data_IF_429354025043
#
_entry.id   IF_429354025043
#
_cell.length_a   1.000
_cell.length_b   1.000
_cell.length_c   1.000
_cell.angle_alpha   90.00
_cell.angle_beta   90.00
_cell.angle_gamma   90.00
#
_symmetry.space_group_name_H-M   'P 1'
#
loop_
_entity.id
_entity.type
_entity.pdbx_description
1 polymer ?
#
# COMPACT_ATOMS: atom_id res chain seq x y z
N UNK A 1 -49.35 40.95 36.09
CA UNK A 1 -48.69 42.05 35.56
C UNK A 1 -47.77 42.29 36.40
N UNK A 2 -46.31 41.60 36.31
CA UNK A 2 -45.09 41.49 35.04
C UNK A 2 -44.64 40.33 35.68
N UNK A 3 -44.76 38.87 35.51
CA UNK A 3 -43.55 38.64 33.88
C UNK A 3 -42.10 38.27 34.69
N UNK A 4 -42.08 36.85 35.59
CA UNK A 4 -40.88 36.47 36.26
C UNK A 4 -40.16 36.29 34.33
N UNK A 5 -39.02 37.19 34.51
CA UNK A 5 -38.08 36.35 33.00
C UNK A 5 -37.32 35.47 33.63
N UNK A 6 -37.68 34.03 33.14
CA UNK A 6 -37.32 33.11 33.06
C UNK A 6 -36.15 32.93 31.74
N UNK A 7 -35.20 33.34 32.03
CA UNK A 7 -33.66 33.09 30.98
C UNK A 7 -33.46 31.96 31.07
N UNK A 8 -33.47 31.28 30.17
CA UNK A 8 -32.84 29.98 30.11
C UNK A 8 -31.63 30.11 30.39
N UNK A 9 -30.59 29.32 31.52
CA UNK A 9 -29.33 29.02 31.40
C UNK A 9 -28.94 28.00 30.25
N UNK A 10 -28.68 29.35 29.33
CA UNK A 10 -27.49 28.09 28.27
C UNK A 10 -26.39 27.83 28.87
N UNK A 11 -26.27 26.66 28.76
CA UNK A 11 -24.85 26.45 29.50
C UNK A 11 -24.12 26.38 28.04
N UNK A 12 -22.90 26.64 28.51
CA UNK A 12 -21.88 26.65 27.61
C UNK A 12 -21.72 25.57 27.01
N UNK A 13 -22.00 25.24 25.38
CA UNK A 13 -21.80 24.22 24.56
C UNK A 13 -20.28 23.82 25.11
N UNK A 14 -19.64 22.54 25.96
CA UNK A 14 -18.38 22.33 25.87
C UNK A 14 -17.85 21.84 24.21
N UNK A 15 -16.91 22.72 23.83
CA UNK A 15 -16.44 22.55 22.52
C UNK A 15 -16.48 20.90 21.94
N UNK A 16 -17.21 20.57 21.06
CA UNK A 16 -16.89 19.67 20.82
C UNK A 16 -15.06 19.09 20.90
N UNK A 17 -14.67 18.47 21.68
CA UNK A 17 -13.47 17.74 21.54
C UNK A 17 -13.54 16.36 21.00
N UNK A 18 -14.12 16.54 19.61
CA UNK A 18 -14.03 15.26 18.60
C UNK A 18 -12.98 15.98 17.88
N UNK A 19 -11.82 15.28 17.93
CA UNK A 19 -10.51 15.21 17.32
C UNK A 19 -10.01 16.40 16.39
N UNK A 20 -9.79 17.70 16.76
CA UNK A 20 -9.22 18.55 16.40
C UNK A 20 -7.56 18.60 15.58
N UNK A 21 -7.35 18.65 14.86
CA UNK A 21 -5.96 18.57 14.06
C UNK A 21 -4.80 19.00 15.01
N UNK A 22 -5.57 20.56 15.51
CA UNK A 22 -5.09 21.51 16.47
C UNK A 22 -4.02 20.88 17.95
N UNK A 23 -5.02 19.62 18.63
CA UNK A 23 -5.35 19.53 19.93
C UNK A 23 -3.81 17.87 19.76
N UNK A 24 -3.76 17.59 18.55
CA UNK A 24 -3.07 16.55 18.14
C UNK A 24 -1.42 17.00 17.61
N UNK A 25 -1.54 18.34 16.94
CA UNK A 25 -0.09 19.12 16.86
C UNK A 25 0.11 19.55 18.05
N UNK A 26 -0.24 20.26 18.88
CA UNK A 26 0.44 20.43 20.34
C UNK A 26 0.75 19.98 21.19
N UNK A 27 0.31 18.26 21.04
CA UNK A 27 0.04 17.61 21.92
C UNK A 27 2.22 16.90 21.50
N UNK A 28 2.24 16.62 20.16
CA UNK A 28 3.45 16.27 19.24
C UNK A 28 4.40 17.42 19.52
N UNK A 29 3.69 18.48 19.29
CA UNK A 29 4.86 19.97 19.61
C UNK A 29 5.49 19.49 20.93
N UNK A 30 4.70 19.55 21.79
CA UNK A 30 4.98 18.86 23.44
C UNK A 30 6.29 17.44 23.78
N UNK A 31 5.66 16.74 22.93
CA UNK A 31 6.83 15.19 23.02
C UNK A 31 7.38 15.83 22.20
N UNK A 32 8.14 15.88 20.89
CA UNK A 32 9.33 16.33 20.64
C UNK A 32 10.16 17.05 21.31
N UNK A 33 9.61 18.27 21.97
CA UNK A 33 10.64 19.14 22.87
C UNK A 33 11.27 18.22 24.49
N UNK A 34 10.13 17.49 24.49
CA UNK A 34 10.34 16.83 25.71
C UNK A 34 11.57 15.81 25.44
N UNK A 35 11.55 15.17 24.12
CA UNK A 35 12.36 14.33 23.78
C UNK A 35 13.79 15.34 23.43
N UNK A 36 13.85 15.84 22.99
CA UNK A 36 15.15 16.78 22.71
C UNK A 36 15.98 17.45 24.44
N UNK A 37 14.32 17.92 24.77
CA UNK A 37 15.43 18.22 26.33
C UNK A 37 16.02 16.96 27.30
N UNK A 38 15.26 15.85 26.80
CA UNK A 38 16.13 14.17 27.35
C UNK A 38 17.10 13.85 26.54
N UNK A 39 17.11 14.29 25.52
CA UNK A 39 18.33 14.16 24.82
C UNK A 39 17.82 12.14 24.28
N UNK A 40 17.23 12.20 23.61
CA UNK A 40 16.69 10.72 22.98
C UNK A 40 16.54 11.64 21.58
N UNK A 41 17.17 11.10 20.80
CA UNK A 41 17.25 11.32 19.20
C UNK A 41 16.25 11.12 18.78
N UNK A 42 15.92 9.77 18.70
CA UNK A 42 15.45 8.67 17.61
C UNK A 42 13.62 9.04 18.31
N UNK A 43 13.38 9.46 19.60
CA UNK A 43 12.57 9.33 19.95
C UNK A 43 11.76 11.08 19.79
N UNK A 44 13.55 12.05 19.58
CA UNK A 44 12.64 13.49 19.20
C UNK A 44 12.17 13.08 17.18
N UNK A 45 13.04 12.19 16.60
CA UNK A 45 12.60 11.77 15.26
C UNK A 45 11.49 11.15 14.98
N UNK A 46 10.63 10.43 15.73
CA UNK A 46 9.37 9.78 15.15
C UNK A 46 8.24 10.81 15.88
N UNK A 47 8.59 11.68 16.50
CA UNK A 47 7.53 12.81 17.16
C UNK A 47 7.90 14.06 16.58
N UNK A 48 8.60 14.35 15.78
CA UNK A 48 8.91 15.11 15.00
C UNK A 48 8.46 14.40 12.81
N UNK A 49 8.59 13.02 13.04
CA UNK A 49 7.31 12.63 11.63
C UNK A 49 6.09 12.42 11.92
N UNK A 50 5.78 12.56 13.17
CA UNK A 50 4.45 12.21 13.38
C UNK A 50 3.43 13.77 13.26
N UNK A 51 4.40 14.77 13.87
CA UNK A 51 3.85 16.12 14.07
C UNK A 51 3.79 16.61 12.22
N UNK A 52 4.93 16.25 11.33
CA UNK A 52 4.94 16.18 10.43
C UNK A 52 3.79 16.04 9.21
N UNK A 53 3.19 14.54 9.65
CA UNK A 53 2.02 14.14 9.25
C UNK A 53 1.05 14.64 9.55
N UNK A 54 0.87 15.22 11.14
CA UNK A 54 -0.41 16.05 11.24
C UNK A 54 -0.53 17.32 10.99
N UNK A 55 0.85 17.83 10.78
CA UNK A 55 0.72 19.14 9.80
C UNK A 55 0.49 19.11 7.96
N UNK A 56 0.73 17.72 7.64
CA UNK A 56 0.36 17.91 6.42
C UNK A 56 -1.25 17.96 6.19
N UNK A 57 -1.88 16.93 7.10
CA UNK A 57 -3.40 16.75 7.68
C UNK A 57 -3.90 17.89 7.56
N UNK A 58 -3.51 19.01 8.18
CA UNK A 58 -3.80 19.98 8.53
C UNK A 58 -3.28 20.89 6.76
N UNK A 59 -3.06 21.00 6.25
CA UNK A 59 -2.67 21.26 5.21
C UNK A 59 -1.85 22.56 5.24
N UNK A 60 -0.52 22.63 6.30
CA UNK A 60 0.45 23.20 7.00
C UNK A 60 1.26 22.37 6.46
N UNK A 61 2.03 22.89 5.03
CA UNK A 61 3.04 21.88 4.44
C UNK A 61 4.44 22.44 4.40
N UNK A 62 4.55 23.88 4.45
CA UNK A 62 5.82 24.58 4.78
C UNK A 62 6.59 23.95 6.39
N UNK A 63 5.64 23.93 7.50
CA UNK A 63 5.45 23.55 8.45
C UNK A 63 6.31 22.01 8.42
N UNK A 64 5.23 21.33 7.97
CA UNK A 64 5.57 19.80 7.66
C UNK A 64 7.19 19.55 7.35
N UNK A 65 6.96 20.29 6.08
CA UNK A 65 8.50 19.75 5.13
C UNK A 65 9.35 20.58 6.41
N UNK A 66 9.71 21.22 6.81
CA UNK A 66 11.32 21.77 7.90
C UNK A 66 10.96 20.79 9.59
N UNK A 67 9.80 20.41 9.57
CA UNK A 67 9.80 19.24 10.55
C UNK A 67 10.58 17.70 10.19
N UNK A 68 10.11 17.57 8.91
CA UNK A 68 10.05 16.46 8.66
C UNK A 68 11.29 15.89 7.73
N UNK A 69 12.46 17.00 7.41
CA UNK A 69 14.18 17.01 6.80
C UNK A 69 14.70 17.33 7.98
N UNK A 70 13.87 17.91 9.46
CA UNK A 70 14.84 17.54 10.79
C UNK A 70 15.13 15.72 11.17
N UNK A 71 13.57 15.21 11.12
CA UNK A 71 13.63 13.82 11.27
C UNK A 71 14.54 13.30 10.65
N UNK A 72 14.27 13.73 9.20
CA UNK A 72 15.29 12.64 8.30
C UNK A 72 16.80 12.98 8.76
N UNK A 73 16.81 14.06 9.14
CA UNK A 73 18.69 14.25 9.51
C UNK A 73 18.70 13.56 11.06
N UNK A 74 17.91 13.15 11.61
CA UNK A 74 18.42 12.90 12.97
C UNK A 74 18.32 11.67 12.72
N UNK A 75 17.55 10.66 11.93
CA UNK A 75 17.47 9.08 11.72
C UNK A 75 19.09 8.79 11.05
N UNK A 76 19.26 9.59 9.78
CA UNK A 76 20.79 9.51 9.27
C UNK A 76 21.81 9.86 10.26
N UNK A 77 21.92 10.92 10.96
CA UNK A 77 22.61 11.21 11.97
C UNK A 77 22.89 9.79 13.29
N UNK A 78 21.73 9.12 13.27
CA UNK A 78 22.27 8.18 14.31
C UNK A 78 22.32 6.76 13.65
N UNK A 79 22.03 5.98 12.07
CA UNK A 79 22.42 5.03 11.34
C UNK A 79 20.91 4.49 11.43
N UNK A 80 19.68 5.41 11.82
CA UNK A 80 17.92 4.61 11.58
C UNK A 80 17.81 4.23 10.25
N UNK A 81 18.59 3.43 9.20
CA UNK A 81 18.03 3.92 7.63
C UNK A 81 16.73 3.23 7.26
N UNK A 82 16.28 2.37 8.06
CA UNK A 82 14.38 2.14 7.89
C UNK A 82 13.61 3.39 8.26
N UNK A 83 13.98 4.10 9.40
CA UNK A 83 12.96 5.31 10.43
C UNK A 83 13.93 6.37 8.65
N UNK A 84 14.83 6.46 8.21
CA UNK A 84 15.18 7.07 7.43
C UNK A 84 14.71 7.22 6.28
N UNK A 85 14.55 6.24 5.71
CA UNK A 85 13.54 5.59 4.60
C UNK A 85 11.93 6.20 4.71
N UNK A 86 11.63 5.89 5.46
CA UNK A 86 9.94 6.49 6.04
C UNK A 86 9.58 7.60 5.99
N UNK A 87 10.56 8.69 6.58
CA UNK A 87 10.50 9.92 7.02
C UNK A 87 10.69 10.14 5.51
N UNK A 88 11.95 10.14 5.43
CA UNK A 88 11.89 10.54 2.98
C UNK A 88 10.10 10.49 2.44
N UNK A 89 9.84 9.10 2.75
CA UNK A 89 8.41 9.18 1.77
C UNK A 89 7.79 10.24 2.35
N UNK A 90 7.18 10.28 3.69
CA UNK A 90 6.49 11.50 3.86
C UNK A 90 6.80 13.02 4.14
N UNK A 91 7.93 12.94 3.65
CA UNK A 91 8.70 14.36 3.05
C UNK A 91 8.53 14.59 1.45
N UNK A 92 8.27 13.41 1.34
CA UNK A 92 8.30 13.13 -0.85
C UNK A 92 6.42 13.49 -1.25
N UNK A 93 5.89 13.34 0.05
CA UNK A 93 4.40 13.59 -0.15
C UNK A 93 4.24 15.16 0.06
N UNK A 94 4.79 15.53 1.37
CA UNK A 94 4.55 17.25 1.93
C UNK A 94 5.07 17.69 0.49
N UNK A 95 6.46 17.91 0.28
CA UNK A 95 7.07 18.04 -1.41
C UNK A 95 6.19 18.38 -2.43
N UNK A 96 5.35 17.05 -2.63
CA UNK A 96 4.13 17.06 -3.78
C UNK A 96 3.28 17.88 -3.63
N UNK A 97 2.58 17.89 -2.33
CA UNK A 97 1.56 18.50 -2.03
C UNK A 97 1.61 20.49 -2.51
N UNK A 98 3.12 20.73 -2.13
CA UNK A 98 3.98 22.16 -2.55
C UNK A 98 3.98 22.28 -4.01
N UNK A 99 4.05 21.10 -4.78
CA UNK A 99 4.32 21.13 -6.27
C UNK A 99 6.09 21.28 -6.48
N UNK A 100 6.69 20.60 -5.14
CA UNK A 100 8.23 20.22 -5.34
C UNK A 100 8.56 19.01 -6.05
N UNK A 101 8.36 18.98 -7.48
CA UNK A 101 8.15 17.43 -7.38
C UNK A 101 9.80 16.75 -7.86
N UNK A 102 10.67 17.69 -7.85
CA UNK A 102 11.89 16.82 -8.37
C UNK A 102 12.30 17.03 -6.64
N UNK A 103 12.12 17.61 -6.02
CA UNK A 103 12.94 17.46 -4.32
C UNK A 103 12.14 16.18 -4.23
N UNK A 104 10.63 15.74 -3.76
CA UNK A 104 10.26 14.72 -3.89
C UNK A 104 10.66 12.81 -4.47
N UNK A 105 11.01 13.23 -5.77
CA UNK A 105 11.74 12.37 -6.27
C UNK A 105 13.14 12.15 -5.98
N UNK A 106 13.60 13.08 -5.85
CA UNK A 106 15.19 12.93 -4.81
C UNK A 106 15.06 12.61 -3.04
N UNK A 107 13.93 12.90 -2.68
CA UNK A 107 13.93 12.13 -1.22
C UNK A 107 12.99 10.45 -2.16
N UNK A 108 12.50 10.09 -2.81
CA UNK A 108 12.31 8.89 -2.59
C UNK A 108 13.36 7.86 -3.23
N UNK A 109 14.07 8.78 -4.35
CA UNK A 109 15.34 7.96 -4.95
C UNK A 109 16.22 7.28 -3.62
N UNK A 110 16.04 8.31 -2.63
CA UNK A 110 17.22 8.27 -1.16
C UNK A 110 16.37 7.24 -0.24
N UNK A 111 15.05 7.01 -0.46
CA UNK A 111 14.00 6.01 0.37
C UNK A 111 14.31 4.37 -0.71
N UNK A 112 14.45 4.50 -1.80
CA UNK A 112 14.30 3.52 -2.21
C UNK A 112 15.92 2.49 -1.98
N UNK A 113 17.05 3.84 -2.36
CA UNK A 113 18.23 2.80 -2.19
C UNK A 113 18.49 2.38 -0.33
N UNK A 114 17.91 2.88 0.53
CA UNK A 114 17.98 2.62 1.78
C UNK A 114 17.32 1.74 1.98
N UNK A 115 15.84 0.95 1.31
CA UNK A 115 15.48 -0.21 1.38
C UNK A 115 15.83 -1.22 0.73
N UNK A 116 16.61 -1.05 -0.03
CA UNK A 116 17.32 -1.79 -1.07
C UNK A 116 18.55 -2.15 0.33
N UNK A 117 19.19 -1.74 0.43
CA UNK A 117 20.64 -1.13 1.34
C UNK A 117 20.27 -2.08 2.27
N UNK A 118 18.70 -2.34 3.05
CA UNK A 118 18.47 -3.23 4.18
C UNK A 118 18.22 -4.59 4.11
N UNK A 119 17.41 -5.07 2.51
CA UNK A 119 17.81 -6.06 2.22
C UNK A 119 16.34 -6.37 2.25
N UNK A 120 15.29 -5.65 2.52
CA UNK A 120 13.91 -6.00 2.63
C UNK A 120 13.13 -5.34 1.46
N UNK A 121 12.80 -6.92 0.92
CA UNK A 121 12.17 -7.14 -0.44
C UNK A 121 10.71 -6.04 -0.56
N UNK A 122 9.78 -6.24 0.61
CA UNK A 122 8.78 -5.26 0.84
C UNK A 122 8.86 -4.16 0.45
N UNK A 123 10.02 -3.86 1.64
CA UNK A 123 10.22 -2.58 1.75
C UNK A 123 10.62 -1.30 0.57
N UNK A 124 11.25 -1.65 -0.28
CA UNK A 124 12.03 -1.79 -1.30
C UNK A 124 10.81 -1.59 -2.62
N UNK A 125 9.92 -2.58 -2.56
CA UNK A 125 9.10 -2.75 -3.40
C UNK A 125 8.23 -1.38 -2.63
N UNK A 126 7.49 -1.08 -1.89
CA UNK A 126 7.05 0.09 -1.56
C UNK A 126 7.38 1.44 -1.83
N UNK A 127 8.56 1.50 -1.66
CA UNK A 127 9.73 3.09 -1.97
C UNK A 127 9.53 3.05 -3.06
N UNK A 128 9.94 1.77 -4.85
CA UNK A 128 9.39 2.22 -5.40
C UNK A 128 7.78 2.44 -6.48
N UNK A 129 7.06 1.77 -5.59
CA UNK A 129 5.37 1.91 -6.04
C UNK A 129 5.34 3.54 -5.95
N UNK A 130 5.79 4.32 -4.39
CA UNK A 130 5.99 5.56 -4.03
C UNK A 130 6.50 6.52 -5.40
N UNK A 131 8.16 6.19 -5.90
CA UNK A 131 8.27 6.52 -6.39
C UNK A 131 7.80 7.04 -8.14
N UNK A 132 7.29 5.83 -8.54
CA UNK A 132 6.91 5.48 -9.75
C UNK A 132 5.97 6.42 -9.61
N UNK A 133 4.73 6.85 -8.53
CA UNK A 133 3.46 7.62 -8.73
C UNK A 133 3.75 8.74 -9.07
N UNK A 134 5.16 9.64 -8.36
CA UNK A 134 5.61 10.62 -8.48
C UNK A 134 6.32 10.83 -9.90
N UNK A 135 6.69 9.90 -10.58
CA UNK A 135 7.43 10.09 -12.12
C UNK A 135 6.03 10.03 -13.12
N UNK A 136 4.99 9.51 -12.51
CA UNK A 136 3.85 9.03 -13.73
C UNK A 136 3.20 10.74 -13.09
N UNK A 137 2.83 11.93 -12.01
CA UNK A 137 2.63 12.59 -12.34
C UNK A 137 3.39 14.18 -13.42
N UNK A 138 4.53 13.31 -13.06
CA UNK A 138 5.42 14.81 -14.25
C UNK A 138 5.44 13.72 -15.26
N UNK A 139 4.67 13.08 -16.11
CA UNK A 139 4.68 12.04 -17.35
C UNK A 139 5.66 11.63 -17.45
N UNK A 140 6.64 11.21 -16.74
CA UNK A 140 8.12 10.05 -16.88
C UNK A 140 7.64 8.70 -16.96
N UNK A 141 6.40 8.71 -17.73
CA UNK A 141 5.90 7.43 -17.77
C UNK A 141 6.76 6.10 -18.10
N UNK A 142 8.25 6.44 -19.18
CA UNK A 142 9.16 5.11 -19.04
C UNK A 142 9.89 4.79 -18.01
N UNK A 143 10.63 5.66 -16.91
CA UNK A 143 11.01 5.82 -15.92
C UNK A 143 10.08 4.80 -14.42
N UNK A 144 8.55 5.33 -14.53
CA UNK A 144 7.55 4.91 -13.64
C UNK A 144 7.46 3.60 -13.83
N UNK A 145 7.63 2.88 -15.18
CA UNK A 145 7.04 1.45 -15.76
C UNK A 145 8.43 0.71 -15.25
N UNK A 146 9.71 1.73 -15.38
CA UNK A 146 10.98 0.42 -15.22
C UNK A 146 10.58 0.38 -13.04
N UNK A 147 10.06 1.39 -12.44
CA UNK A 147 10.95 0.89 -11.04
C UNK A 147 9.17 0.12 -10.82
N UNK A 148 7.94 0.08 -11.36
CA UNK A 148 7.27 -0.75 -10.98
C UNK A 148 7.11 -2.06 -11.72
N UNK A 149 7.82 -2.30 -12.88
CA UNK A 149 8.43 -3.61 -13.03
C UNK A 149 9.24 -4.54 -12.49
N UNK A 150 9.79 -3.20 -11.27
CA UNK A 150 10.90 -3.91 -10.46
C UNK A 150 10.48 -3.81 -9.19
N UNK A 151 9.21 -3.22 -8.54
CA UNK A 151 8.19 -3.48 -7.42
C UNK A 151 7.44 -4.68 -7.88
N UNK A 152 6.73 -4.96 -8.90
CA UNK A 152 6.45 -6.41 -8.68
C UNK A 152 6.89 -7.46 -8.95
N UNK A 153 8.20 -7.59 -9.05
CA UNK A 153 9.26 -8.46 -9.50
C UNK A 153 9.53 -8.90 -7.94
N UNK A 154 9.70 -7.90 -7.03
CA UNK A 154 10.67 -7.86 -5.98
C UNK A 154 9.13 -9.03 -5.08
N UNK A 155 7.88 -8.58 -4.59
CA UNK A 155 6.44 -8.67 -4.40
C UNK A 155 6.36 -10.26 -4.77
N UNK A 156 6.48 -10.35 -6.07
CA UNK A 156 6.54 -12.09 -6.48
C UNK A 156 7.76 -12.85 -5.42
N UNK A 157 9.05 -12.73 -5.45
CA UNK A 157 10.03 -13.28 -5.24
C UNK A 157 9.77 -13.19 -3.54
N UNK A 158 9.42 -11.94 -2.70
CA UNK A 158 9.20 -12.60 -1.54
C UNK A 158 8.15 -13.57 -1.12
N UNK A 159 7.07 -13.24 -1.84
CA UNK A 159 5.58 -14.53 -2.02
C UNK A 159 5.96 -15.80 -2.12
N UNK A 160 7.02 -15.70 -3.10
CA UNK A 160 7.45 -17.25 -3.53
C UNK A 160 8.57 -17.80 -2.31
N UNK A 161 9.37 -16.53 -1.78
CA UNK A 161 10.10 -17.28 -0.52
C UNK A 161 9.39 -17.83 0.73
N UNK A 162 7.61 -17.06 1.07
CA UNK A 162 7.40 -17.35 2.07
C UNK A 162 6.20 -19.13 1.84
N UNK A 163 6.17 -19.39 0.34
CA UNK A 163 5.18 -20.33 0.14
C UNK A 163 6.45 -21.60 0.21
N UNK A 164 7.79 -21.49 -0.10
CA UNK A 164 8.62 -22.56 0.20
C UNK A 164 8.48 -22.62 1.68
N UNK A 165 8.27 -21.41 2.37
CA UNK A 165 9.27 -21.83 3.88
C UNK A 165 7.93 -22.95 4.65
N UNK A 166 6.46 -22.41 4.28
CA UNK A 166 5.77 -23.11 4.82
C UNK A 166 5.19 -24.76 4.05
N UNK A 167 5.88 -24.82 2.86
CA UNK A 167 5.05 -26.23 2.06
C UNK A 167 5.62 -27.63 2.77
N UNK A 168 6.77 -27.20 4.13
CA UNK A 168 7.38 -28.63 4.96
C UNK A 168 5.58 -28.77 5.69
N UNK A 169 5.32 -27.35 6.54
CA UNK A 169 4.18 -27.36 7.39
C UNK A 169 2.78 -28.22 7.04
N UNK A 170 2.49 -27.48 5.04
CA UNK A 170 1.43 -28.02 5.02
C UNK A 170 1.92 -29.41 4.21
N UNK A 171 2.55 -29.81 4.11
CA UNK A 171 2.87 -31.55 3.56
C UNK A 171 2.43 -31.91 5.06
N UNK A 172 3.15 -31.69 5.84
CA UNK A 172 3.21 -32.47 7.37
C UNK A 172 1.43 -32.69 7.66
N UNK A 173 0.78 -31.77 7.77
CA UNK A 173 -0.74 -31.37 7.72
C UNK A 173 -1.56 -32.22 7.01
N UNK A 174 -1.22 -32.40 5.54
CA UNK A 174 -1.60 -33.75 4.57
C UNK A 174 -1.60 -35.01 4.93
N UNK A 175 -0.16 -35.16 4.90
CA UNK A 175 0.03 -37.03 5.94
C UNK A 175 -0.68 -36.34 7.31
N UNK A 176 -0.70 -35.92 7.73
CA UNK A 176 -1.49 -36.52 9.20
C UNK A 176 -2.92 -36.43 8.90
N UNK A 177 -3.77 -36.42 8.13
CA UNK A 177 -5.16 -36.10 7.32
C UNK A 177 -5.40 -37.37 6.90
N UNK A 178 -4.51 -37.55 5.98
CA UNK A 178 -4.28 -38.79 5.65
C UNK A 178 -4.22 -40.30 6.63
N UNK A 179 -3.24 -40.18 7.40
CA UNK A 179 -3.32 -41.06 8.48
C UNK A 179 -4.47 -41.03 9.05
N UNK A 180 -5.10 -39.91 9.79
CA UNK A 180 -6.45 -40.22 10.18
C UNK A 180 -7.61 -40.59 9.57
N UNK A 181 -7.41 -40.13 8.69
CA UNK A 181 -8.73 -40.63 7.53
C UNK A 181 -8.57 -42.23 7.74
N UNK A 182 -7.17 -43.23 7.31
CA UNK A 182 -6.96 -44.27 7.18
C UNK A 182 -7.24 -44.72 8.79
N UNK A 183 -7.12 -44.29 9.70
CA UNK A 183 -7.31 -44.90 11.02
C UNK A 183 -9.02 -44.90 11.42
N UNK A 184 -10.23 -44.15 10.87
CA UNK A 184 -11.25 -44.00 10.97
C UNK A 184 -11.80 -44.59 9.37
N UNK A 185 -12.62 -45.92 9.18
CA UNK A 185 -12.49 -46.80 7.60
C UNK A 185 -14.20 -46.69 7.88
N UNK A 186 -14.93 -45.65 8.75
CA UNK A 186 -16.17 -45.45 8.58
C UNK A 186 -16.99 -44.87 7.66
N UNK A 187 -17.61 -45.39 7.02
CA UNK A 187 -18.49 -44.76 5.47
C UNK A 187 -19.36 -43.68 5.57
N UNK A 188 -19.49 -42.95 6.46
CA UNK A 188 -20.45 -41.92 6.83
C UNK A 188 -19.46 -41.02 6.06
N UNK A 189 -18.07 -40.50 6.14
CA UNK A 189 -17.81 -39.18 5.58
C UNK A 189 -17.57 -39.79 3.67
N UNK A 190 -17.48 -40.15 3.17
CA UNK A 190 -17.23 -40.43 1.81
C UNK A 190 -19.19 -40.47 1.24
N UNK A 191 -19.57 -39.94 1.95
CA UNK A 191 -21.14 -40.10 1.78
C UNK A 191 -21.34 -38.94 1.43
N UNK A 192 -20.89 -37.74 2.33
CA UNK A 192 -21.47 -36.58 2.94
C UNK A 192 -20.29 -35.30 0.87
N UNK A 193 -19.49 -36.07 0.77
CA UNK A 193 -18.62 -35.13 -0.44
C UNK A 193 -19.57 -35.72 -1.52
N UNK A 194 -20.36 -36.88 -1.96
CA UNK A 194 -21.45 -37.51 -2.73
C UNK A 194 -22.56 -36.42 -2.67
N UNK A 195 -22.98 -36.11 -1.69
CA UNK A 195 -24.68 -35.68 -1.40
C UNK A 195 -24.79 -34.37 -1.86
N UNK A 196 -23.69 -33.69 -2.39
CA UNK A 196 -23.71 -32.36 -2.35
C UNK A 196 -24.20 -31.76 -3.60
N UNK A 197 -23.76 -33.00 -5.08
CA UNK A 197 -23.62 -33.13 -6.63
C UNK A 197 -24.78 -33.37 -6.92
N UNK A 198 -25.85 -33.65 -6.46
CA UNK A 198 -27.33 -34.30 -6.81
C UNK A 198 -28.07 -33.77 -5.92
N UNK A 199 -28.51 -32.63 -6.27
CA UNK A 199 -30.04 -32.10 -6.20
C UNK A 199 -30.22 -30.98 -6.73
N UNK A 200 -29.96 -30.77 -8.07
CA UNK A 200 -30.83 -29.94 -9.49
C UNK A 200 -31.28 -31.15 -10.02
N UNK A 201 -32.17 -31.15 -10.25
CA UNK A 201 -33.32 -32.13 -10.92
C UNK A 201 -33.24 -30.69 -12.89
N UNK A 202 -32.76 -31.19 -13.50
CA UNK A 202 -33.28 -30.89 -15.07
C UNK A 202 -34.62 -30.75 -15.97
N UNK A 203 -34.89 -29.56 -15.72
CA UNK A 203 -36.40 -29.33 -16.96
C UNK A 203 -35.87 -29.96 -17.95
N UNK A 204 -37.45 -30.37 -18.71
CA UNK A 204 -37.45 -31.35 -19.62
C UNK A 204 -36.76 -30.33 -20.90
N UNK A 205 -35.93 -31.61 -21.80
CA UNK A 205 -35.59 -30.80 -23.07
C UNK A 205 -36.68 -30.20 -24.14
N UNK A 206 -36.79 -28.94 -24.95
CA UNK A 206 -37.32 -28.72 -26.05
C UNK A 206 -36.59 -29.25 -27.21
N UNK A 207 -37.33 -29.75 -28.00
CA UNK A 207 -36.76 -29.96 -29.45
C UNK A 207 -36.05 -29.36 -30.26
N UNK A 208 -35.32 -30.11 -31.32
CA UNK A 208 -34.07 -29.47 -32.02
C UNK A 208 -34.30 -28.39 -32.90
N UNK A 209 -34.06 -27.17 -32.66
CA UNK A 209 -34.12 -26.72 -33.92
C UNK A 209 -32.89 -26.68 -35.01
N UNK A 210 -33.28 -25.93 -36.10
CA UNK A 210 -32.15 -26.26 -37.73
C UNK A 210 -30.98 -25.45 -37.20
N UNK A 211 -29.92 -25.83 -37.63
CA UNK A 211 -28.53 -25.38 -37.92
C UNK A 211 -28.18 -24.49 -38.60
N UNK A 212 -27.28 -23.13 -38.21
CA UNK A 212 -26.75 -21.92 -38.81
C UNK A 212 -25.83 -22.41 -39.11
N UNK A 213 -25.08 -21.84 -40.41
CA UNK A 213 -24.53 -21.62 -41.17
C UNK A 213 -22.88 -21.49 -40.55
N UNK A 214 -21.91 -22.23 -41.05
CA UNK A 214 -20.49 -22.01 -41.16
C UNK A 214 -20.26 -20.44 -41.68
N UNK A 215 -20.17 -19.55 -40.66
CA UNK A 215 -19.48 -18.00 -40.89
C UNK A 215 -17.95 -17.98 -40.18
N UNK A 216 -17.36 -18.17 -41.74
CA UNK A 216 -15.76 -18.18 -41.50
C UNK A 216 -15.21 -17.19 -41.06
N UNK A 217 -14.19 -17.41 -40.35
CA UNK A 217 -13.17 -16.10 -39.84
C UNK A 217 -12.84 -15.04 -41.06
N UNK A 218 -13.17 -13.74 -40.84
CA UNK A 218 -12.63 -12.40 -41.84
C UNK A 218 -10.84 -12.67 -41.99
N UNK A 219 -10.36 -13.80 -42.65
CA UNK A 219 -8.70 -13.62 -42.72
C UNK A 219 -8.52 -11.96 -43.54
N UNK A 220 -8.61 -10.85 -43.31
CA UNK A 220 -8.50 -9.37 -43.81
C UNK A 220 -7.45 -8.60 -42.69
N UNK A 221 -6.30 -8.70 -42.70
CA UNK A 221 -5.30 -7.74 -42.77
C UNK A 221 -3.51 -8.66 -42.76
N UNK A 222 -3.65 -9.25 -43.56
CA UNK A 222 -2.64 -9.48 -44.77
C UNK A 222 -2.85 -8.53 -46.16
N UNK A 223 -1.27 -7.52 -46.26
CA UNK A 223 -0.90 -6.66 -46.88
C UNK A 223 -0.98 -5.42 -46.21
N UNK A 224 0.13 -4.81 -45.66
CA UNK A 224 0.14 -3.73 -46.83
C UNK A 224 2.14 -3.64 -46.40
N UNK A 225 2.58 -4.06 -47.65
CA UNK A 225 3.81 -3.32 -47.84
C UNK A 225 5.09 -3.26 -47.22
N UNK A 226 5.96 -4.29 -47.50
CA UNK A 226 6.69 -4.42 -48.86
C UNK A 226 7.34 -3.29 -49.08
N UNK A 227 8.62 -2.55 -48.74
CA UNK A 227 9.28 -1.31 -48.87
C UNK A 227 10.28 -0.98 -48.03
N UNK A 228 11.75 -1.88 -48.23
CA UNK A 228 12.95 -1.61 -47.90
C UNK A 228 13.90 -2.24 -48.62
N UNK A 229 14.53 -2.74 -49.95
CA UNK A 229 15.90 -2.88 -50.16
C UNK A 229 16.52 -1.83 -50.45
N UNK A 230 17.59 -1.19 -50.39
CA UNK A 230 18.79 -0.40 -50.64
C UNK A 230 19.35 -0.17 -49.41
N UNK A 231 20.60 -1.02 -49.87
CA UNK A 231 21.94 -0.62 -50.50
C UNK A 231 22.53 0.24 -49.76
N UNK A 232 23.28 0.15 -48.29
CA UNK A 232 24.75 0.14 -48.51
C UNK A 232 25.34 -0.82 -47.47
#
# INVERSE_FOLDING_TARGET
>A
MTAEDSRPHVHPAEPDTAGLPDGSIDALTRAAAAHREAGDPIAEADALESLGTALQDAERFDEAIELLTRAVELFREHGEDTDEAGALETLAFALRDVGRHDDAIAALTRAVALCRESGDGLDEAGALESLSSALRELGLLDEAVAHDTRAAALYRETRDDAAEADAPNRTRLARQEQARAATDPSPTAARRHHETATEAEPPAAPAPAPAPARTGWPSRLARRLRGARGQV
#
